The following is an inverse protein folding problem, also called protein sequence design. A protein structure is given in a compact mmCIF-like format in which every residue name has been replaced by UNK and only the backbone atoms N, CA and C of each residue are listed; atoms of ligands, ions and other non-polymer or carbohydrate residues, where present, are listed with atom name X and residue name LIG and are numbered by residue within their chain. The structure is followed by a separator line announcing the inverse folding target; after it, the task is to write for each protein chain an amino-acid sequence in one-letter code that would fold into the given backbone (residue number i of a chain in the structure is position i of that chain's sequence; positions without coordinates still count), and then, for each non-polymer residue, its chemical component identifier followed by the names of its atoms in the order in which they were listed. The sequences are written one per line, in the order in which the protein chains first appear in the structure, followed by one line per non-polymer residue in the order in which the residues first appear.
data_IF_346128927770
#
_entry.id   IF_346128927770
#
_cell.length_a   1.000
_cell.length_b   1.000
_cell.length_c   1.000
_cell.angle_alpha   90.00
_cell.angle_beta   90.00
_cell.angle_gamma   90.00
#
_symmetry.space_group_name_H-M   'P 1'
#
loop_
_entity.id
_entity.type
_entity.pdbx_description
1 polymer ?
#
# COMPACT_ATOMS: atom_id res chain seq x y z
N UNK A 1 -34.44 29.44 56.95
CA UNK A 1 -34.79 29.98 55.58
C UNK A 1 -33.79 29.90 54.60
N UNK A 2 -33.79 29.76 53.08
CA UNK A 2 -33.05 29.81 52.33
C UNK A 2 -31.52 29.46 52.04
N UNK A 3 -31.21 28.35 51.58
CA UNK A 3 -29.49 28.34 51.22
C UNK A 3 -29.33 28.78 49.67
N UNK A 4 -28.11 28.80 49.32
CA UNK A 4 -27.79 28.87 47.49
C UNK A 4 -27.75 28.14 47.00
N UNK A 5 -28.45 28.96 45.25
CA UNK A 5 -27.98 28.26 44.54
C UNK A 5 -26.79 27.25 43.92
N UNK A 6 -27.28 26.14 43.58
CA UNK A 6 -26.43 25.19 42.84
C UNK A 6 -27.29 24.66 41.60
N UNK A 7 -25.91 25.24 40.42
CA UNK A 7 -26.52 24.81 38.91
C UNK A 7 -26.06 23.82 38.65
N UNK A 8 -26.51 22.70 38.19
CA UNK A 8 -26.31 21.61 37.93
C UNK A 8 -26.73 21.13 35.77
N UNK A 9 -25.76 21.89 35.59
CA UNK A 9 -25.46 21.44 34.09
C UNK A 9 -25.15 19.73 33.65
N UNK A 10 -26.24 19.34 33.17
CA UNK A 10 -25.69 18.05 32.55
C UNK A 10 -25.00 17.78 31.29
N UNK A 11 -24.41 16.59 31.34
CA UNK A 11 -24.11 16.09 29.72
C UNK A 11 -22.85 16.66 29.08
N UNK A 12 -21.48 15.98 29.20
CA UNK A 12 -20.90 15.74 27.58
C UNK A 12 -21.12 14.11 27.68
N UNK A 13 -21.40 13.34 27.36
CA UNK A 13 -22.09 12.20 26.78
C UNK A 13 -20.63 11.99 25.30
N UNK A 14 -19.29 11.65 26.20
CA UNK A 14 -18.63 11.31 24.73
C UNK A 14 -18.81 10.14 23.80
N UNK A 15 -19.23 10.82 22.54
CA UNK A 15 -19.82 9.95 21.77
C UNK A 15 -18.59 9.55 20.85
N UNK A 16 -18.61 8.13 21.28
CA UNK A 16 -17.38 7.14 21.01
C UNK A 16 -17.76 6.27 19.61
N UNK A 17 -17.44 7.65 18.36
CA UNK A 17 -17.20 7.24 17.26
C UNK A 17 -16.47 6.32 16.73
N UNK A 18 -17.11 4.91 16.65
CA UNK A 18 -16.46 3.55 16.38
C UNK A 18 -16.76 4.02 14.63
N UNK A 19 -15.50 4.68 14.03
CA UNK A 19 -15.25 4.50 12.75
C UNK A 19 -14.77 3.42 12.55
N UNK A 20 -15.82 1.82 11.97
CA UNK A 20 -15.75 0.73 11.34
C UNK A 20 -14.60 0.89 10.33
N UNK A 21 -13.45 0.66 10.54
CA UNK A 21 -12.91 0.18 9.50
C UNK A 21 -12.63 -0.98 8.49
N UNK A 22 -13.63 -0.51 7.60
CA UNK A 22 -14.08 -1.79 6.50
C UNK A 22 -12.45 -2.72 6.12
N UNK A 23 -12.45 -3.37 5.85
CA UNK A 23 -11.12 -4.18 5.48
C UNK A 23 -11.85 -4.44 3.97
N UNK A 24 -11.89 -3.87 3.45
CA UNK A 24 -11.96 -4.39 2.00
C UNK A 24 -11.26 -5.59 0.95
N UNK A 25 -12.12 -7.00 1.20
CA UNK A 25 -11.05 -7.96 0.52
C UNK A 25 -10.58 -7.51 -0.55
N UNK A 26 -9.08 -8.19 -1.06
CA UNK A 26 -8.70 -7.64 -2.68
C UNK A 26 -9.34 -7.59 -3.74
N UNK A 27 -10.66 -8.35 -3.91
CA UNK A 27 -11.52 -8.56 -5.15
C UNK A 27 -12.57 -8.03 -4.63
N UNK A 28 -12.86 -6.84 -4.68
CA UNK A 28 -13.90 -5.54 -4.97
C UNK A 28 -13.63 -4.56 -5.78
N UNK A 29 -12.61 -4.47 -7.09
CA UNK A 29 -12.39 -3.16 -7.46
C UNK A 29 -13.27 -3.38 -9.03
N UNK A 30 -14.18 -3.68 -9.08
CA UNK A 30 -14.43 -3.27 -9.93
C UNK A 30 -16.46 -2.55 -9.36
N UNK A 31 -16.48 -1.47 -10.51
CA UNK A 31 -17.37 -0.58 -10.57
C UNK A 31 -17.57 0.54 -9.63
N UNK A 32 -17.25 0.77 -8.75
CA UNK A 32 -17.18 1.76 -7.39
C UNK A 32 -16.30 2.48 -7.13
N UNK A 33 -16.41 4.08 -6.69
CA UNK A 33 -15.57 4.60 -6.26
C UNK A 33 -14.33 4.21 -5.84
N UNK A 34 -12.70 4.05 -6.24
CA UNK A 34 -11.42 3.80 -5.58
C UNK A 34 -10.71 4.64 -4.98
N UNK A 35 -10.62 4.57 -3.78
CA UNK A 35 -10.14 5.75 -2.81
C UNK A 35 -8.59 4.48 -2.40
N UNK A 36 -7.45 5.00 -3.06
CA UNK A 36 -6.05 4.28 -2.06
C UNK A 36 -5.28 5.27 -1.64
N UNK A 37 -4.42 4.44 -0.51
CA UNK A 37 -3.25 5.87 -0.36
C UNK A 37 -2.04 4.35 -0.28
N UNK A 38 -0.99 4.81 -1.24
CA UNK A 38 -0.21 3.56 -1.73
C UNK A 38 1.30 4.18 -0.69
N UNK A 39 2.28 3.40 -0.42
CA UNK A 39 3.46 4.08 0.00
C UNK A 39 4.28 2.94 -0.81
N UNK A 40 5.11 3.45 -1.79
CA UNK A 40 6.31 2.45 -2.79
C UNK A 40 7.55 3.07 -2.37
N UNK A 41 8.08 1.94 -2.39
CA UNK A 41 9.70 1.99 -2.84
C UNK A 41 10.25 2.20 -3.68
N UNK A 42 11.15 3.64 -4.34
CA UNK A 42 11.54 3.99 -5.69
C UNK A 42 12.67 4.29 -5.83
N UNK A 43 13.39 4.12 -7.07
CA UNK A 43 15.02 4.03 -6.90
C UNK A 43 15.42 5.21 -8.27
N UNK A 44 16.74 5.22 -8.42
CA UNK A 44 16.99 6.37 -9.39
C UNK A 44 16.69 8.27 -9.17
N UNK A 45 15.87 8.40 -9.30
CA UNK A 45 15.68 9.97 -9.42
C UNK A 45 14.32 10.72 -9.44
N UNK A 46 14.17 11.59 -8.16
CA UNK A 46 12.94 12.04 -7.99
C UNK A 46 12.60 13.19 -9.41
N UNK A 47 11.11 13.28 -8.87
CA UNK A 47 10.70 14.94 -9.58
C UNK A 47 11.26 15.82 -9.81
N UNK A 48 11.78 16.24 -9.13
CA UNK A 48 12.67 17.11 -8.96
C UNK A 48 13.80 16.92 -9.60
N UNK A 49 14.78 15.66 -9.93
CA UNK A 49 15.79 16.34 -10.31
C UNK A 49 16.91 15.46 -9.43
N UNK A 50 16.41 15.46 -8.05
CA UNK A 50 17.45 14.55 -6.73
C UNK A 50 17.30 13.63 -6.93
N UNK A 51 18.55 13.15 -7.31
CA UNK A 51 19.22 11.58 -7.40
C UNK A 51 18.93 10.79 -6.20
N UNK A 52 18.20 9.51 -5.80
CA UNK A 52 18.03 8.86 -4.58
C UNK A 52 18.97 7.58 -4.96
N UNK A 53 20.09 8.03 -3.87
CA UNK A 53 20.87 7.35 -3.07
C UNK A 53 20.28 6.21 -2.51
N UNK A 54 20.35 4.71 -3.05
CA UNK A 54 20.02 3.56 -2.42
C UNK A 54 18.54 3.48 -2.82
N UNK A 55 17.41 3.68 -2.04
CA UNK A 55 16.17 3.82 -1.86
C UNK A 55 15.27 5.11 -1.36
N UNK A 56 14.69 5.53 -1.86
CA UNK A 56 13.90 6.62 -1.55
C UNK A 56 12.28 5.73 -1.57
N UNK A 57 11.05 6.80 -0.89
CA UNK A 57 9.85 6.58 -0.75
C UNK A 57 8.72 7.44 -1.68
N UNK A 58 8.11 7.17 -2.05
CA UNK A 58 7.09 8.13 -2.62
C UNK A 58 5.64 7.49 -1.98
N UNK A 59 4.68 8.44 -1.30
CA UNK A 59 3.31 8.08 -1.07
C UNK A 59 1.60 8.59 -2.14
N UNK A 60 1.19 8.20 -2.83
CA UNK A 60 0.52 8.04 -3.36
C UNK A 60 -0.97 7.96 -3.18
N UNK A 61 -1.35 9.01 -3.19
CA UNK A 61 -2.63 9.00 -3.32
C UNK A 61 -4.12 9.13 -4.34
N UNK A 62 -4.64 8.25 -4.15
CA UNK A 62 -5.53 8.20 -5.55
C UNK A 62 -7.03 8.02 -5.18
N UNK A 63 -8.01 8.47 -5.18
CA UNK A 63 -9.55 8.70 -5.22
C UNK A 63 -9.81 9.19 -6.97
N UNK A 64 -10.78 7.97 -6.94
CA UNK A 64 -11.33 7.99 -8.86
C UNK A 64 -12.77 7.73 -8.36
N UNK A 65 -13.81 8.86 -8.83
CA UNK A 65 -15.18 8.87 -8.22
C UNK A 65 -15.79 8.71 -9.83
N UNK A 66 -16.26 8.21 -9.73
CA UNK A 66 -17.53 7.71 -10.85
C UNK A 66 -18.73 8.93 -10.54
N UNK A 67 -19.00 9.85 -11.48
CA UNK A 67 -19.98 10.88 -11.51
C UNK A 67 -21.41 10.38 -11.44
N UNK A 68 -22.63 11.07 -11.37
CA UNK A 68 -23.53 10.08 -11.44
C UNK A 68 -23.98 10.47 -13.65
N UNK A 69 -23.47 11.23 -14.05
CA UNK A 69 -23.65 11.09 -15.08
C UNK A 69 -22.54 9.87 -16.45
N UNK A 70 -21.82 9.10 -15.71
CA UNK A 70 -20.46 7.95 -16.10
C UNK A 70 -19.25 8.61 -16.12
N UNK A 71 -19.18 10.10 -16.38
CA UNK A 71 -18.14 10.37 -16.34
C UNK A 71 -17.06 10.47 -14.87
N UNK A 72 -16.18 9.78 -15.15
CA UNK A 72 -14.93 9.00 -13.66
C UNK A 72 -14.23 10.41 -13.99
N UNK A 73 -14.34 11.01 -12.67
CA UNK A 73 -13.15 11.79 -11.91
C UNK A 73 -12.33 11.96 -11.19
N UNK A 74 -10.94 11.75 -11.15
CA UNK A 74 -9.83 11.40 -10.46
C UNK A 74 -9.43 12.34 -9.74
N UNK A 75 -9.05 12.45 -8.89
CA UNK A 75 -7.96 13.15 -7.96
C UNK A 75 -6.70 12.22 -7.65
N UNK A 76 -5.79 12.34 -7.88
CA UNK A 76 -4.25 11.02 -7.87
C UNK A 76 -3.16 12.60 -7.57
N UNK A 77 -2.74 12.53 -6.48
CA UNK A 77 -1.97 12.84 -5.85
C UNK A 77 -0.53 12.21 -5.89
N UNK A 78 0.68 12.17 -5.92
CA UNK A 78 1.70 11.83 -5.09
C UNK A 78 2.78 12.88 -4.96
N UNK A 79 2.98 12.41 -3.75
CA UNK A 79 4.01 12.90 -2.80
C UNK A 79 5.14 12.16 -3.04
N UNK A 80 6.35 13.44 -2.81
CA UNK A 80 7.59 12.45 -3.93
C UNK A 80 8.73 13.82 -2.96
N UNK A 81 9.36 13.25 -2.04
CA UNK A 81 10.32 14.54 -1.53
C UNK A 81 9.66 15.11 -0.65
N UNK A 82 9.10 15.07 -0.29
CA UNK A 82 8.24 16.48 0.36
C UNK A 82 6.72 17.27 0.07
N UNK A 83 7.19 17.03 -1.81
CA UNK A 83 5.97 17.82 -2.60
C UNK A 83 5.48 17.01 -3.28
N UNK A 84 3.80 17.63 -2.96
CA UNK A 84 2.76 16.49 -3.61
C UNK A 84 2.81 17.04 -4.85
N UNK A 85 2.61 16.28 -6.23
CA UNK A 85 1.89 16.82 -7.53
C UNK A 85 0.58 16.29 -7.73
N UNK A 86 -0.27 16.88 -8.38
CA UNK A 86 -1.69 16.15 -9.04
C UNK A 86 -0.52 15.55 -10.36
N UNK A 87 -1.59 14.38 -10.48
CA UNK A 87 -1.58 13.58 -11.84
C UNK A 87 -2.70 13.20 -12.62
N UNK A 88 -2.52 13.21 -13.98
CA UNK A 88 -3.60 12.97 -14.69
C UNK A 88 -4.14 11.22 -15.27
N UNK A 89 -4.59 10.82 -14.63
CA UNK A 89 -5.77 9.64 -14.89
C UNK A 89 -5.08 8.94 -16.46
N UNK A 90 -4.60 7.89 -17.07
CA UNK A 90 -4.35 7.59 -18.29
C UNK A 90 -4.88 6.56 -18.45
N UNK A 91 -4.98 5.68 -17.50
CA UNK A 91 -6.09 4.32 -17.99
C UNK A 91 -6.11 4.18 -16.17
N UNK A 92 -7.83 3.57 -16.16
CA UNK A 92 -8.17 2.76 -15.56
C UNK A 92 -8.45 1.04 -15.54
N UNK A 93 -8.42 0.22 -14.65
CA UNK A 93 -9.25 -0.88 -15.44
C UNK A 93 -9.44 -1.49 -13.74
N UNK A 94 -9.86 -2.56 -13.82
CA UNK A 94 -10.23 -3.52 -12.49
C UNK A 94 -8.43 -4.18 -11.86
N UNK A 95 -7.33 -4.44 -13.33
CA UNK A 95 -6.19 -4.93 -12.50
C UNK A 95 -5.19 -3.95 -12.63
N UNK A 96 -5.31 -2.89 -13.58
CA UNK A 96 -3.88 -2.17 -13.79
C UNK A 96 -4.88 -0.44 -13.63
N UNK A 97 -3.88 0.29 -12.91
CA UNK A 97 -3.82 1.77 -12.85
C UNK A 97 -2.59 2.44 -13.64
N UNK A 98 -3.03 3.42 -14.32
CA UNK A 98 -1.82 4.34 -14.93
C UNK A 98 -2.11 5.45 -14.83
N UNK A 99 -1.48 6.25 -14.36
CA UNK A 99 -1.54 8.11 -14.42
C UNK A 99 -0.31 8.50 -14.52
N UNK A 100 0.37 10.17 -14.99
CA UNK A 100 1.25 10.68 -14.79
C UNK A 100 1.20 12.32 -14.60
N UNK A 101 2.25 12.56 -14.26
CA UNK A 101 2.43 14.37 -14.67
C UNK A 101 3.96 14.39 -15.12
N UNK A 102 4.27 15.46 -15.19
CA UNK A 102 4.96 16.59 -16.12
C UNK A 102 5.57 17.33 -14.67
N UNK A 103 6.55 17.36 -14.60
CA UNK A 103 7.73 18.27 -13.62
C UNK A 103 9.08 18.97 -14.29
N UNK A 104 8.87 20.07 -13.90
CA UNK A 104 9.89 20.85 -14.50
C UNK A 104 11.28 19.92 -12.87
N UNK A 105 12.16 20.30 -13.27
CA UNK A 105 13.26 20.14 -12.66
C UNK A 105 14.87 20.18 -13.04
N UNK A 106 15.73 20.19 -12.12
CA UNK A 106 17.11 20.44 -11.99
C UNK A 106 17.92 19.65 -12.33
N UNK A 107 18.63 19.01 -13.62
CA UNK A 107 19.43 17.68 -13.80
C UNK A 107 20.63 18.20 -14.07
N UNK A 108 21.30 17.98 -13.14
CA UNK A 108 22.95 18.05 -13.01
C UNK A 108 23.07 19.65 -13.83
N UNK A 109 22.21 20.73 -13.02
CA UNK A 109 22.21 21.73 -13.47
C UNK A 109 21.60 22.65 -14.30
N UNK A 110 21.16 21.82 -15.31
CA UNK A 110 20.32 21.76 -16.54
C UNK A 110 19.03 21.84 -15.96
N UNK A 111 18.22 22.70 -16.17
CA UNK A 111 16.43 22.53 -16.42
C UNK A 111 15.94 21.89 -17.08
N UNK A 112 15.22 20.81 -16.82
CA UNK A 112 14.66 19.84 -17.78
C UNK A 112 12.74 19.78 -17.55
N UNK A 113 12.26 19.57 -18.54
CA UNK A 113 11.25 18.88 -18.14
C UNK A 113 10.65 17.29 -18.27
N UNK A 114 10.48 16.86 -17.16
CA UNK A 114 10.45 15.22 -16.63
C UNK A 114 8.91 14.94 -17.03
N UNK A 115 8.48 14.00 -18.10
CA UNK A 115 7.38 13.30 -17.51
C UNK A 115 8.02 12.09 -16.74
N UNK A 116 6.56 11.69 -15.72
CA UNK A 116 7.10 10.67 -14.98
C UNK A 116 5.83 10.09 -15.21
N UNK A 117 5.65 8.65 -15.91
CA UNK A 117 4.39 7.81 -15.43
C UNK A 117 4.70 6.93 -14.55
N UNK A 118 3.49 6.37 -14.16
CA UNK A 118 3.07 5.01 -12.91
C UNK A 118 2.22 4.49 -13.59
N UNK A 119 2.36 2.94 -13.63
CA UNK A 119 1.78 1.92 -13.50
C UNK A 119 1.56 1.05 -12.80
N UNK A 120 0.82 0.72 -11.95
CA UNK A 120 -0.07 -0.06 -10.89
C UNK A 120 -0.71 -1.50 -11.00
N UNK A 121 -0.09 -2.61 -10.92
CA UNK A 121 -0.45 -3.67 -11.01
C UNK A 121 -1.12 -3.96 -9.79
N UNK A 122 -2.75 -3.72 -9.08
CA UNK A 122 -3.76 -3.97 -8.52
C UNK A 122 -3.87 -5.45 -7.36
N UNK A 123 -2.97 -6.43 -8.06
CA UNK A 123 -3.49 -7.63 -7.62
C UNK A 123 -2.33 -8.33 -6.52
N UNK A 124 -0.88 -7.24 -7.66
CA UNK A 124 0.56 -7.55 -6.69
C UNK A 124 0.92 -6.68 -6.04
N UNK A 125 0.06 -5.03 -6.08
CA UNK A 125 0.79 -4.09 -5.54
C UNK A 125 2.05 -3.45 -6.02
N UNK A 126 2.32 -3.75 -7.42
CA UNK A 126 3.62 -3.81 -8.27
C UNK A 126 3.43 -2.20 -8.76
N UNK A 127 4.37 -1.39 -8.32
CA UNK A 127 4.30 -0.05 -9.25
C UNK A 127 5.59 -0.35 -10.27
N UNK A 128 5.31 -0.06 -11.59
CA UNK A 128 6.22 0.29 -13.14
C UNK A 128 6.25 1.93 -12.79
N UNK A 129 7.52 2.52 -12.13
CA UNK A 129 7.91 3.94 -12.66
C UNK A 129 9.14 4.53 -13.65
N UNK A 130 8.25 5.52 -14.63
CA UNK A 130 8.85 5.49 -16.17
C UNK A 130 9.59 7.00 -15.65
N UNK A 131 10.73 7.44 -15.48
CA UNK A 131 11.01 8.99 -15.73
C UNK A 131 11.38 9.21 -17.31
N UNK A 132 11.19 10.34 -18.11
CA UNK A 132 11.81 10.62 -19.44
C UNK A 132 11.35 11.91 -19.70
N UNK A 133 12.82 12.35 -20.22
CA UNK A 133 12.68 13.91 -20.13
C UNK A 133 11.92 13.90 -21.69
N UNK A 134 11.15 14.86 -21.68
CA UNK A 134 9.99 15.03 -22.74
C UNK A 134 10.60 16.17 -23.95
N UNK A 135 11.66 17.09 -23.98
CA UNK A 135 12.49 18.00 -24.82
C UNK A 135 13.97 17.90 -24.81
N UNK A 136 14.51 16.59 -24.06
CA UNK A 136 16.05 16.62 -24.87
C UNK A 136 16.23 16.01 -26.04
N UNK A 137 17.02 16.85 -26.70
CA UNK A 137 17.54 16.34 -27.52
C UNK A 137 18.40 15.23 -27.78
N UNK A 138 17.97 14.11 -28.97
CA UNK A 138 18.97 13.16 -28.90
C UNK A 138 19.80 12.31 -27.73
N UNK A 139 19.16 11.57 -26.73
CA UNK A 139 19.82 11.00 -25.44
C UNK A 139 19.27 11.38 -24.07
N UNK A 140 17.80 11.28 -24.25
CA UNK A 140 16.92 11.82 -23.30
C UNK A 140 16.97 10.13 -22.54
N UNK A 141 17.20 9.97 -20.66
CA UNK A 141 17.62 9.38 -19.98
C UNK A 141 16.38 8.96 -20.01
N UNK A 142 16.09 7.59 -20.26
CA UNK A 142 14.90 6.53 -19.77
C UNK A 142 14.90 6.40 -18.80
N UNK A 143 14.68 6.18 -16.99
CA UNK A 143 14.84 5.71 -15.97
C UNK A 143 13.72 4.43 -16.23
N UNK A 144 13.58 3.37 -15.83
CA UNK A 144 12.52 2.92 -15.88
C UNK A 144 12.95 1.81 -14.73
N UNK A 145 11.93 1.76 -13.49
CA UNK A 145 11.92 0.70 -12.30
C UNK A 145 11.10 0.50 -11.83
N UNK A 146 10.94 -0.91 -11.91
CA UNK A 146 9.79 -1.94 -10.99
C UNK A 146 9.76 -1.86 -9.56
N UNK A 147 8.91 -1.62 -8.69
CA UNK A 147 9.21 -1.66 -7.17
C UNK A 147 8.17 -2.12 -6.82
N UNK A 148 7.71 -2.69 -5.70
CA UNK A 148 6.93 -2.81 -4.45
C UNK A 148 6.25 -2.26 -3.71
N UNK A 149 5.04 -1.86 -3.77
CA UNK A 149 4.41 -0.91 -2.68
C UNK A 149 3.09 -1.67 -1.71
N UNK A 150 2.97 -0.98 -0.95
CA UNK A 150 2.03 -0.88 0.59
C UNK A 150 0.83 0.14 0.53
N UNK A 151 -0.22 -0.47 1.09
CA UNK A 151 -1.19 0.49 1.41
C UNK A 151 -0.69 1.28 2.49
N UNK A 152 -1.01 2.46 2.28
CA UNK A 152 -0.77 3.51 3.55
C UNK A 152 -1.83 2.89 4.76
N UNK A 153 -1.48 3.12 5.97
CA UNK A 153 -2.45 2.50 6.87
C UNK A 153 -2.06 0.80 7.33
N UNK A 154 -1.51 0.02 6.61
CA UNK A 154 -0.45 -1.34 6.67
C UNK A 154 0.69 -0.93 6.79
N UNK A 155 1.58 -0.41 8.46
CA UNK A 155 2.44 -0.36 8.34
C UNK A 155 3.36 -1.37 8.09
N UNK A 156 4.43 -1.27 7.28
CA UNK A 156 5.52 -2.24 8.03
C UNK A 156 5.84 -2.03 9.04
N UNK A 157 5.71 -3.32 10.09
CA UNK A 157 6.13 -3.44 11.27
C UNK A 157 7.39 -3.54 10.76
N UNK A 158 7.97 -2.80 11.42
CA UNK A 158 10.17 -2.64 11.03
C UNK A 158 10.08 -3.74 12.07
N UNK A 159 10.99 -4.50 11.61
CA UNK A 159 11.92 -5.07 11.90
C UNK A 159 12.09 -5.20 13.35
N UNK A 160 11.38 -5.37 14.16
CA UNK A 160 11.24 -5.32 15.68
C UNK A 160 10.33 -6.23 16.06
N UNK A 161 11.18 -6.96 17.07
CA UNK A 161 11.05 -8.10 17.59
C UNK A 161 9.36 -8.19 17.94
N UNK A 162 8.93 -9.25 17.76
CA UNK A 162 7.60 -9.41 18.44
C UNK A 162 6.48 -8.83 19.55
N UNK A 163 5.92 -8.16 19.22
CA UNK A 163 5.35 -7.83 21.24
C UNK A 163 5.08 -9.12 21.63
N UNK A 164 5.76 -9.46 22.60
CA UNK A 164 5.26 -10.54 23.64
C UNK A 164 4.10 -10.53 24.29
N UNK A 165 2.81 -10.38 23.21
CA UNK A 165 1.46 -11.24 23.44
C UNK A 165 1.43 -12.31 23.42
N UNK A 166 0.53 -12.83 24.23
CA UNK A 166 -0.28 -14.42 23.72
C UNK A 166 -0.17 -14.44 21.97
N UNK A 167 0.95 -15.74 21.94
CA UNK A 167 0.17 -16.09 20.68
C UNK A 167 -1.16 -16.25 20.14
N UNK A 168 -1.71 -15.99 18.99
CA UNK A 168 -2.64 -15.97 18.63
C UNK A 168 -3.38 -17.11 18.82
N UNK A 169 -4.75 -18.33 19.23
CA UNK A 169 -4.59 -19.21 19.47
C UNK A 169 -4.61 -20.24 18.22
N UNK A 170 -5.18 -19.81 17.01
CA UNK A 170 -5.35 -20.81 15.84
C UNK A 170 -3.34 -20.59 15.48
N UNK A 171 -2.17 -19.86 15.84
CA UNK A 171 -0.90 -19.77 15.83
C UNK A 171 -0.68 -21.38 16.83
N UNK A 172 -0.91 -21.29 17.81
CA UNK A 172 -0.44 -22.41 19.11
C UNK A 172 -1.42 -23.90 18.45
N UNK A 173 -2.41 -23.63 17.64
CA UNK A 173 -3.11 -25.10 17.12
C UNK A 173 -2.11 -25.71 15.81
N UNK A 174 -1.54 -24.40 15.19
CA UNK A 174 -1.17 -24.63 14.07
C UNK A 174 -0.07 -25.42 14.08
N UNK A 175 1.29 -24.95 15.30
CA UNK A 175 2.52 -25.47 15.74
C UNK A 175 2.21 -26.71 16.61
N UNK A 176 1.21 -26.70 16.81
CA UNK A 176 0.50 -28.41 17.59
C UNK A 176 0.28 -29.40 16.56
N UNK A 177 -0.32 -28.86 15.77
CA UNK A 177 -0.16 -29.83 14.25
C UNK A 177 0.59 -29.77 13.30
N UNK A 178 1.62 -28.92 13.14
CA UNK A 178 2.63 -29.20 12.54
C UNK A 178 3.51 -30.55 13.29
N UNK A 179 3.69 -30.55 14.52
CA UNK A 179 4.46 -31.62 15.30
C UNK A 179 3.66 -32.75 15.08
N UNK A 180 1.97 -33.09 14.80
CA UNK A 180 1.59 -33.96 14.29
C UNK A 180 1.81 -34.93 13.14
N UNK A 181 2.43 -33.86 12.30
CA UNK A 181 3.14 -34.12 10.93
C UNK A 181 4.03 -34.95 10.85
N UNK A 182 4.79 -35.21 11.82
CA UNK A 182 6.06 -35.68 12.47
C UNK A 182 6.04 -37.09 12.01
N UNK A 183 5.76 -37.75 11.21
CA UNK A 183 5.73 -39.32 10.68
C UNK A 183 7.12 -40.08 9.85
N UNK A 184 7.05 -41.47 10.11
CA UNK A 184 8.24 -42.03 9.53
C UNK A 184 8.48 -41.90 7.84
N UNK A 185 7.44 -41.31 7.40
CA UNK A 185 7.61 -41.31 5.30
C UNK A 185 7.21 -39.93 4.93
N UNK A 186 8.64 -39.28 4.53
CA UNK A 186 8.76 -37.94 3.92
C UNK A 186 7.34 -37.74 2.99
N UNK A 187 6.96 -38.36 2.42
CA UNK A 187 6.11 -37.72 1.05
C UNK A 187 4.79 -37.24 2.12
N UNK A 188 4.60 -38.24 3.23
CA UNK A 188 3.62 -37.96 3.88
C UNK A 188 3.50 -36.84 4.96
N UNK A 189 4.62 -36.34 5.39
CA UNK A 189 5.06 -35.72 5.99
C UNK A 189 4.61 -33.81 5.15
N UNK A 190 5.45 -34.03 4.48
CA UNK A 190 5.58 -33.42 3.23
C UNK A 190 3.80 -32.74 2.70
N UNK A 191 2.78 -33.61 2.77
CA UNK A 191 1.43 -33.54 2.30
C UNK A 191 0.77 -33.20 3.03
N UNK A 192 1.57 -33.35 4.48
CA UNK A 192 0.65 -33.10 5.80
C UNK A 192 0.84 -31.78 6.08
N UNK A 193 2.30 -31.09 6.02
CA UNK A 193 2.47 -29.77 6.15
C UNK A 193 1.57 -28.67 5.04
N UNK A 194 2.29 -29.21 4.07
CA UNK A 194 1.53 -28.44 2.72
C UNK A 194 -0.58 -27.74 2.92
N UNK A 195 -1.14 -29.08 3.25
CA UNK A 195 -1.87 -29.70 3.34
C UNK A 195 -2.36 -28.40 4.70
N UNK A 196 -2.00 -28.54 5.71
CA UNK A 196 -1.59 -27.35 7.03
C UNK A 196 -1.44 -25.75 6.98
N UNK A 197 -0.21 -25.90 6.10
CA UNK A 197 -0.11 -24.32 5.42
C UNK A 197 -1.33 -23.95 4.91
N UNK A 198 -1.78 -24.30 3.70
CA UNK A 198 -3.02 -24.20 2.60
C UNK A 198 -4.62 -23.77 3.77
N UNK A 199 -4.33 -24.46 5.50
CA UNK A 199 -5.64 -24.44 5.93
C UNK A 199 -5.82 -23.57 7.01
N UNK A 200 -4.43 -22.79 7.40
CA UNK A 200 -4.10 -21.85 8.10
C UNK A 200 -3.17 -20.66 7.59
N UNK A 201 -2.02 -20.44 6.15
CA UNK A 201 -1.69 -19.76 6.28
C UNK A 201 -2.45 -19.02 4.75
N UNK A 202 -3.99 -19.16 4.05
CA UNK A 202 -4.85 -18.39 3.04
C UNK A 202 -4.92 -17.14 3.66
N UNK A 203 -4.96 -16.71 4.76
CA UNK A 203 -5.21 -15.49 5.08
C UNK A 203 -4.39 -14.63 6.58
N UNK A 204 -3.85 -15.01 6.99
CA UNK A 204 -3.21 -14.52 8.27
C UNK A 204 -2.36 -13.37 8.26
N UNK A 205 -2.87 -12.40 8.89
CA UNK A 205 -2.54 -10.47 8.62
C UNK A 205 -1.01 -11.08 9.83
N UNK A 206 -0.47 -11.64 10.48
CA UNK A 206 0.88 -12.28 10.98
C UNK A 206 1.53 -12.88 9.85
N UNK A 207 3.24 -12.73 10.30
CA UNK A 207 3.67 -13.44 9.06
C UNK A 207 4.33 -14.07 10.07
N UNK A 208 3.95 -15.50 9.89
CA UNK A 208 4.32 -16.78 10.30
C UNK A 208 5.56 -17.41 9.44
N UNK A 209 6.41 -17.35 9.78
CA UNK A 209 7.81 -18.10 8.90
C UNK A 209 7.59 -19.53 8.34
N UNK A 210 6.91 -20.34 9.43
CA UNK A 210 6.03 -21.53 8.95
C UNK A 210 5.49 -21.86 7.35
N UNK A 211 5.06 -20.39 6.95
CA UNK A 211 3.85 -20.49 6.08
C UNK A 211 4.82 -19.74 4.80
N UNK A 212 6.40 -19.21 4.84
CA UNK A 212 7.08 -18.34 4.06
C UNK A 212 7.87 -19.75 3.67
N UNK A 213 7.42 -20.25 2.33
CA UNK A 213 8.22 -21.50 1.55
C UNK A 213 10.19 -21.02 1.82
N UNK A 214 10.47 -22.00 2.21
CA UNK A 214 11.79 -21.74 2.15
C UNK A 214 12.40 -22.36 0.18
#
# INVERSE_FOLDING_TARGET
MSRPFRSLLPATAAAFSLTLTLSLPAAALDGANTSARLSCNVSGMYADGTRIAGSGSEELSIDIRRGASGSATSDIRVTSNGRTREAALLRSTSERLAFAYASDALVDGMGQTLAITYEIRLDSLRLKRTVMALFAGQGSTLQSAETNCVLAGSSPAAAGAAPAGPAPDWLVEFRRKLKECGTKDPVSEVLCVERMKARYCTNSSIRVPECEGK
#
